data_IF_744673281694
#
_entry.id   IF_744673281694
#
_cell.length_a   1.000
_cell.length_b   1.000
_cell.length_c   1.000
_cell.angle_alpha   90.00
_cell.angle_beta   90.00
_cell.angle_gamma   90.00
#
_symmetry.space_group_name_H-M   'P 1'
#
loop_
_entity.id
_entity.type
_entity.pdbx_description
1 polymer ?
#
# COMPACT_ATOMS: atom_id res chain seq x y z
N UNK A 1 -0.39 12.71 -1.04
CA UNK A 1 -1.97 13.04 -1.16
C UNK A 1 -2.41 11.85 0.20
N UNK A 2 -3.46 12.12 0.58
CA UNK A 2 -4.26 11.19 1.63
C UNK A 2 -4.84 10.47 0.62
N UNK A 3 -5.06 9.60 0.64
CA UNK A 3 -6.14 8.16 -0.32
C UNK A 3 -6.73 7.08 0.62
N UNK A 4 -7.80 6.36 0.68
CA UNK A 4 -8.60 5.82 1.28
C UNK A 4 -7.46 4.16 0.81
N UNK A 5 -7.85 3.09 1.62
CA UNK A 5 -7.61 1.64 1.14
C UNK A 5 -8.13 1.78 0.03
N UNK A 6 -8.87 1.72 -0.31
CA UNK A 6 -9.92 1.04 -1.68
C UNK A 6 -9.21 2.25 -2.82
N UNK A 7 -9.14 3.10 -2.68
CA UNK A 7 -8.52 3.93 -3.93
C UNK A 7 -7.18 3.58 -3.64
N UNK A 8 -6.18 3.04 -2.64
CA UNK A 8 -4.65 2.39 -3.03
C UNK A 8 -4.88 1.30 -3.81
N UNK A 9 -5.91 0.01 -3.35
CA UNK A 9 -6.22 -0.56 -3.71
C UNK A 9 -6.73 -1.18 -5.13
N UNK A 10 -7.56 -0.46 -5.52
CA UNK A 10 -7.87 -0.09 -6.91
C UNK A 10 -6.65 0.74 -8.10
N UNK A 11 -5.59 1.20 -7.37
CA UNK A 11 -4.77 1.77 -8.06
C UNK A 11 -3.96 0.38 -8.52
N UNK A 12 -3.29 -0.35 -6.94
CA UNK A 12 -2.27 -1.46 -7.31
C UNK A 12 -2.88 -2.69 -8.20
N UNK A 13 -4.61 -2.84 -8.50
CA UNK A 13 -4.81 -3.56 -9.14
C UNK A 13 -5.42 -3.53 -10.74
N UNK A 14 -5.02 -1.89 -10.86
CA UNK A 14 -4.90 -1.37 -12.41
C UNK A 14 -3.42 -1.37 -12.90
N UNK A 15 -2.30 -1.23 -12.17
CA UNK A 15 -0.99 -0.59 -12.49
C UNK A 15 -0.28 -1.70 -13.14
N UNK A 16 0.36 -1.73 -13.74
CA UNK A 16 1.55 -3.14 -14.49
C UNK A 16 2.24 -3.28 -13.65
N UNK A 17 2.66 -2.68 -12.53
CA UNK A 17 3.87 -3.13 -11.99
C UNK A 17 2.71 -3.18 -10.13
N UNK A 18 1.95 -3.31 -10.13
CA UNK A 18 0.88 -3.92 -9.10
C UNK A 18 0.95 -5.52 -8.83
N UNK A 19 1.52 -5.77 -7.47
CA UNK A 19 1.20 -6.61 -7.28
C UNK A 19 0.64 -7.35 -5.96
N UNK A 20 -0.05 -8.77 -5.77
CA UNK A 20 -0.77 -9.00 -4.49
C UNK A 20 -0.29 -8.11 -3.20
N UNK A 21 1.51 -8.60 -2.91
CA UNK A 21 1.86 -8.09 -1.52
C UNK A 21 1.70 -6.35 -1.09
N UNK A 22 1.47 -5.76 -2.07
CA UNK A 22 1.04 -4.25 -2.14
C UNK A 22 -0.39 -3.76 -1.53
N UNK A 23 -1.41 -4.67 -1.64
CA UNK A 23 -2.49 -4.82 -1.19
C UNK A 23 -2.74 -4.34 0.24
N UNK A 24 -3.55 -3.64 0.75
CA UNK A 24 -4.06 -3.54 1.96
C UNK A 24 -4.32 -4.71 2.72
N UNK A 25 -4.89 -5.84 2.13
CA UNK A 25 -5.86 -7.43 2.69
C UNK A 25 -4.44 -7.97 2.89
N UNK A 26 -3.11 -7.86 1.85
CA UNK A 26 -1.98 -8.62 2.34
C UNK A 26 -1.21 -8.06 3.61
N UNK A 27 -1.32 -6.82 4.00
CA UNK A 27 -1.10 -6.52 5.47
C UNK A 27 -1.87 -7.31 6.47
N UNK A 28 -2.99 -6.71 6.25
CA UNK A 28 -3.82 -7.50 7.31
C UNK A 28 -3.61 -8.87 7.76
N UNK A 29 -2.71 -9.08 6.80
CA UNK A 29 -2.00 -10.97 6.97
C UNK A 29 -0.64 -10.85 8.23
N UNK A 30 0.18 -9.88 7.30
CA UNK A 30 1.27 -9.81 8.57
C UNK A 30 1.42 -9.43 9.22
N UNK A 31 0.18 -8.70 9.90
CA UNK A 31 -0.24 -8.50 11.60
C UNK A 31 0.33 -9.67 12.29
N UNK A 32 -0.16 -10.71 12.14
CA UNK A 32 0.13 -12.04 12.78
C UNK A 32 1.48 -12.14 12.61
N UNK A 33 2.47 -11.85 12.42
CA UNK A 33 3.80 -12.56 12.17
C UNK A 33 4.74 -10.75 12.33
N UNK A 34 4.29 -9.70 13.16
CA UNK A 34 4.71 -8.74 13.73
C UNK A 34 5.18 -7.21 12.92
N UNK A 35 4.07 -7.78 11.93
CA UNK A 35 4.50 -6.41 10.92
C UNK A 35 3.53 -5.34 10.95
N UNK A 36 3.67 -4.13 11.14
CA UNK A 36 2.81 -3.19 10.86
C UNK A 36 3.29 -2.16 9.30
N UNK A 37 2.13 -1.67 8.91
CA UNK A 37 2.17 -1.07 7.58
C UNK A 37 2.21 0.43 7.57
N UNK A 38 2.39 1.19 6.75
CA UNK A 38 2.12 2.32 6.08
C UNK A 38 1.94 2.33 4.93
N UNK A 39 1.03 3.38 4.21
CA UNK A 39 1.08 3.74 3.07
C UNK A 39 1.80 5.10 2.83
N UNK A 40 2.19 5.23 1.30
CA UNK A 40 2.23 6.74 0.63
C UNK A 40 1.85 6.70 -0.65
N UNK A 41 1.25 7.88 -0.89
CA UNK A 41 0.68 8.21 -2.36
C UNK A 41 1.21 9.28 -3.07
N UNK A 42 1.83 9.25 -4.10
CA UNK A 42 2.46 10.17 -5.13
C UNK A 42 1.17 10.60 -6.01
N UNK A 43 1.46 12.09 -6.72
CA UNK A 43 0.19 12.48 -7.19
C UNK A 43 0.34 14.03 -8.13
N UNK A 44 0.02 14.28 -9.05
CA UNK A 44 -0.11 15.39 -10.52
C UNK A 44 -1.13 15.86 -9.91
N UNK A 45 -1.83 17.01 -10.04
CA UNK A 45 -3.18 17.75 -10.63
C UNK A 45 -4.16 16.61 -10.45
N UNK A 46 -4.07 16.10 -9.05
CA UNK A 46 -5.35 15.53 -8.37
C UNK A 46 -5.27 14.12 -8.71
N UNK A 47 -4.15 13.51 -9.74
CA UNK A 47 -4.41 12.57 -9.56
C UNK A 47 -3.19 11.29 -9.19
N UNK A 48 -3.30 9.93 -8.86
CA UNK A 48 -2.59 9.07 -8.12
C UNK A 48 -1.29 8.84 -9.56
N UNK A 49 0.03 9.15 -9.22
CA UNK A 49 1.11 8.79 -10.01
C UNK A 49 1.47 7.18 -10.00
N UNK A 50 1.30 7.35 -8.51
CA UNK A 50 2.42 6.10 -7.57
C UNK A 50 2.10 6.09 -6.48
N UNK A 51 2.05 4.69 -5.96
CA UNK A 51 1.54 4.10 -4.44
C UNK A 51 2.41 3.09 -4.07
N UNK A 52 2.48 3.47 -2.76
CA UNK A 52 3.53 2.15 -1.86
C UNK A 52 2.66 1.72 -0.56
N UNK A 53 2.95 0.34 -0.25
CA UNK A 53 2.85 -0.09 1.21
C UNK A 53 4.05 -0.55 1.65
N UNK A 54 4.02 -0.16 3.08
CA UNK A 54 5.51 -0.23 3.97
C UNK A 54 5.00 -0.79 4.81
N UNK A 55 5.69 -2.50 4.85
CA UNK A 55 5.83 -2.99 6.00
C UNK A 55 7.10 -2.72 6.70
N UNK A 56 7.19 -2.33 8.34
CA UNK A 56 7.93 -2.28 9.19
C UNK A 56 7.80 -3.69 10.54
N UNK A 57 9.12 -4.22 10.82
CA UNK A 57 8.86 -4.95 11.67
C UNK A 57 10.30 -4.54 12.88
N UNK A 58 9.52 -4.70 13.84
CA UNK A 58 10.50 -4.24 14.81
C UNK A 58 12.04 -5.05 14.75
N UNK A 59 12.81 -4.55 14.71
CA UNK A 59 14.43 -5.71 15.11
C UNK A 59 14.99 -5.87 15.87
N UNK A 60 15.40 -7.08 16.61
CA UNK A 60 15.32 -7.25 18.20
C UNK A 60 17.08 -7.60 18.35
#
# INVERSE_FOLDING_TARGET
MHITNQEHDAFVKSHPNGDLLQLTKWAETKKLTGWYARRIAVGRDGEIQGVAQLLFKKST
#
